data_IF_376029592292
#
_entry.id   IF_376029592292
#
_cell.length_a   1.000
_cell.length_b   1.000
_cell.length_c   1.000
_cell.angle_alpha   90.00
_cell.angle_beta   90.00
_cell.angle_gamma   90.00
#
_symmetry.space_group_name_H-M   'P 1'
#
loop_
_entity.id
_entity.type
_entity.pdbx_description
1 polymer ?
#
# COMPACT_ATOMS: atom_id res chain seq x y z
N UNK A 1 0.71 26.90 4.63
CA UNK A 1 1.30 25.78 5.53
C UNK A 1 2.53 25.39 4.57
N UNK A 2 3.76 25.95 5.10
CA UNK A 2 4.80 24.96 4.72
C UNK A 2 5.03 23.63 4.84
N UNK A 3 5.54 22.90 4.04
CA UNK A 3 5.64 21.35 4.28
C UNK A 3 7.32 21.35 4.43
N UNK A 4 7.47 20.78 5.74
CA UNK A 4 9.15 20.49 6.01
C UNK A 4 9.41 19.27 5.36
N UNK A 5 10.33 19.85 3.98
CA UNK A 5 10.96 18.96 3.01
C UNK A 5 12.05 18.21 4.13
N UNK A 6 11.93 16.77 4.12
CA UNK A 6 12.63 15.63 4.64
C UNK A 6 14.27 15.99 3.90
N UNK A 7 15.43 15.93 4.42
CA UNK A 7 16.87 15.56 4.18
C UNK A 7 16.50 14.57 2.96
N UNK A 8 16.12 13.29 3.50
CA UNK A 8 16.37 12.84 2.63
C UNK A 8 15.00 11.79 2.30
N UNK A 9 14.22 12.48 0.80
CA UNK A 9 12.71 12.34 0.68
C UNK A 9 13.02 10.74 0.46
N UNK A 10 12.03 10.09 1.02
CA UNK A 10 11.14 8.46 1.07
C UNK A 10 10.12 8.68 0.16
N UNK A 11 10.07 7.69 -0.63
CA UNK A 11 9.01 7.42 -2.10
C UNK A 11 8.92 5.95 -1.76
N UNK A 12 7.55 5.12 -1.77
CA UNK A 12 7.49 4.15 -1.82
C UNK A 12 7.92 4.20 -3.79
N UNK A 13 7.41 3.33 -4.42
CA UNK A 13 7.63 3.45 -5.71
C UNK A 13 5.64 3.41 -6.42
N UNK A 14 4.76 2.68 -4.99
CA UNK A 14 3.51 2.54 -5.86
C UNK A 14 2.94 4.34 -5.84
N UNK A 15 2.00 4.31 -6.82
CA UNK A 15 1.98 5.47 -7.38
C UNK A 15 0.07 5.28 -6.59
N UNK A 16 -0.47 4.39 -6.57
CA UNK A 16 -1.66 4.19 -5.58
C UNK A 16 -1.31 2.67 -4.77
N UNK A 17 -2.01 2.80 -3.80
CA UNK A 17 -2.71 1.24 -3.15
C UNK A 17 -4.21 1.16 -2.77
N UNK A 18 -5.16 1.94 -4.14
CA UNK A 18 -5.98 1.68 -3.85
C UNK A 18 -6.89 0.51 -4.80
N UNK A 19 -6.27 -0.17 -5.87
CA UNK A 19 -6.31 -1.47 -6.09
C UNK A 19 -6.37 -2.65 -5.28
N UNK A 20 -5.34 -2.69 -5.04
CA UNK A 20 -4.61 -3.73 -3.54
C UNK A 20 -6.06 -3.73 -2.43
N UNK A 21 -6.09 -2.79 -2.16
CA UNK A 21 -7.42 -2.85 -1.13
C UNK A 21 -8.77 -3.00 -1.45
N UNK A 22 -8.95 -2.55 -3.00
CA UNK A 22 -10.16 -3.32 -3.43
C UNK A 22 -10.23 -4.50 -3.47
N UNK A 23 -9.00 -5.04 -3.65
CA UNK A 23 -8.80 -6.36 -4.22
C UNK A 23 -8.77 -7.60 -3.24
N UNK A 24 -8.07 -7.15 -1.98
CA UNK A 24 -8.07 -7.77 -0.47
C UNK A 24 -9.87 -7.32 0.13
N UNK A 25 -9.92 -6.60 -0.36
CA UNK A 25 -11.74 -6.00 0.76
C UNK A 25 -13.04 -7.19 -0.20
N UNK A 26 -12.64 -7.40 -1.30
CA UNK A 26 -12.95 -8.35 -2.44
C UNK A 26 -13.37 -9.45 -1.62
N UNK A 27 -11.73 -10.24 -1.63
CA UNK A 27 -11.12 -11.79 -0.87
C UNK A 27 -11.89 -11.73 0.43
N UNK A 28 -12.13 -10.94 1.13
CA UNK A 28 -12.32 -11.20 2.30
C UNK A 28 -13.87 -10.93 2.31
N UNK A 29 -14.63 -10.23 1.80
CA UNK A 29 -16.59 -10.23 2.10
C UNK A 29 -16.74 -11.64 0.97
N UNK A 30 -15.67 -12.09 0.24
CA UNK A 30 -16.11 -13.35 -0.38
C UNK A 30 -15.60 -15.25 0.56
N UNK A 31 -14.97 -14.51 1.61
CA UNK A 31 -14.37 -15.49 2.55
C UNK A 31 -15.63 -15.47 3.84
N UNK A 32 -15.92 -14.59 3.89
CA UNK A 32 -16.59 -13.87 5.05
C UNK A 32 -18.01 -14.62 4.70
N UNK A 33 -18.47 -14.52 3.71
CA UNK A 33 -19.61 -14.92 2.95
C UNK A 33 -19.75 -16.43 2.86
N UNK A 34 -17.99 -17.06 2.74
CA UNK A 34 -18.43 -18.92 2.21
C UNK A 34 -18.71 -19.04 4.12
N UNK A 35 -17.52 -18.72 4.78
CA UNK A 35 -17.70 -19.15 6.17
C UNK A 35 -18.77 -19.05 6.91
N UNK A 36 -19.85 -17.75 6.85
CA UNK A 36 -21.34 -17.88 6.88
C UNK A 36 -22.06 -19.34 6.64
N UNK A 37 -21.97 -19.34 5.41
CA UNK A 37 -22.78 -20.25 4.49
C UNK A 37 -22.63 -21.87 5.28
N UNK A 38 -21.04 -22.23 5.83
CA UNK A 38 -20.60 -23.14 6.29
C UNK A 38 -20.64 -23.36 7.66
N UNK A 39 -21.45 -22.42 8.47
CA UNK A 39 -21.24 -22.43 9.79
C UNK A 39 -20.03 -22.48 10.86
N UNK A 40 -18.58 -21.61 9.80
CA UNK A 40 -17.74 -21.54 10.31
C UNK A 40 -17.52 -20.20 10.52
N UNK A 41 -16.78 -19.76 11.46
CA UNK A 41 -16.17 -18.04 12.15
C UNK A 41 -15.76 -17.48 10.60
N UNK A 42 -16.44 -16.11 10.64
CA UNK A 42 -15.79 -15.58 9.57
C UNK A 42 -14.64 -14.87 10.04
N UNK A 43 -13.75 -14.51 8.79
CA UNK A 43 -12.24 -13.77 9.11
C UNK A 43 -12.36 -12.72 9.65
N UNK A 44 -11.75 -12.25 11.06
CA UNK A 44 -12.06 -10.74 11.75
C UNK A 44 -11.12 -9.84 11.19
N UNK A 45 -9.95 -9.94 10.72
CA UNK A 45 -8.69 -9.65 10.46
C UNK A 45 -8.34 -9.50 8.67
N UNK A 46 -7.84 -8.40 8.30
CA UNK A 46 -7.68 -8.53 6.63
C UNK A 46 -6.55 -8.92 6.47
N UNK A 47 -5.45 -9.77 7.69
CA UNK A 47 -4.64 -10.27 7.39
C UNK A 47 -4.50 -12.01 7.80
N UNK A 48 -5.69 -12.37 7.90
CA UNK A 48 -6.19 -13.32 7.76
C UNK A 48 -6.68 -13.93 6.28
N UNK A 49 -6.68 -13.10 5.30
CA UNK A 49 -6.88 -12.82 3.65
C UNK A 49 -6.20 -12.61 3.19
N UNK A 50 -5.31 -11.39 3.41
CA UNK A 50 -3.94 -11.00 2.62
C UNK A 50 -2.57 -10.83 3.32
N UNK A 51 -1.85 -11.01 2.82
CA UNK A 51 -0.43 -10.51 3.49
C UNK A 51 -0.35 -9.12 3.53
N UNK A 52 -0.03 -8.34 4.42
CA UNK A 52 0.17 -6.58 4.28
C UNK A 52 1.19 -6.40 3.21
N UNK A 53 2.29 -7.03 3.50
CA UNK A 53 3.48 -6.72 3.26
C UNK A 53 3.75 -6.92 1.54
N UNK A 54 2.49 -7.74 1.11
CA UNK A 54 2.05 -7.78 -0.59
C UNK A 54 1.51 -6.28 -1.37
N UNK A 55 1.06 -5.46 -0.55
CA UNK A 55 1.01 -4.42 -1.35
C UNK A 55 1.94 -3.28 -1.87
N UNK A 56 1.42 -2.95 -3.20
CA UNK A 56 2.36 -2.20 -3.88
C UNK A 56 3.24 -1.13 -3.09
N UNK A 57 2.78 -0.29 -2.05
CA UNK A 57 3.48 0.42 -0.92
C UNK A 57 4.37 0.44 0.14
N UNK A 58 4.49 -1.37 -0.05
CA UNK A 58 5.64 -1.67 1.46
C UNK A 58 7.14 -1.41 0.77
N UNK A 59 7.33 -1.40 -0.40
CA UNK A 59 8.59 -1.06 -0.68
C UNK A 59 9.11 0.11 -0.56
N UNK A 60 9.76 0.85 0.39
CA UNK A 60 10.29 2.20 0.38
C UNK A 60 11.60 2.25 -0.19
N UNK A 61 11.81 3.13 -0.44
CA UNK A 61 12.80 3.38 -1.36
C UNK A 61 13.94 5.06 -1.00
N UNK A 62 14.71 5.16 -0.78
CA UNK A 62 15.51 6.56 -0.25
C UNK A 62 15.80 6.61 -1.64
N UNK A 63 15.94 8.30 -1.91
CA UNK A 63 16.01 8.74 -3.06
C UNK A 63 17.69 9.34 -2.83
N UNK A 64 18.56 8.10 -2.81
CA UNK A 64 20.22 8.47 -3.11
C UNK A 64 20.70 7.25 -4.37
N UNK A 65 20.47 7.53 -5.42
CA UNK A 65 22.64 7.99 -5.39
C UNK A 65 22.31 8.63 -6.95
N UNK A 66 21.71 9.38 -7.27
CA UNK A 66 22.19 9.93 -8.44
C UNK A 66 20.94 11.11 -8.62
N UNK A 67 22.36 12.24 -8.31
CA UNK A 67 21.31 13.78 -8.21
C UNK A 67 21.42 14.62 -8.86
N UNK A 68 21.98 14.48 -10.33
CA UNK A 68 22.16 15.53 -11.58
C UNK A 68 20.08 15.58 -11.60
N UNK A 69 19.48 14.71 -11.18
CA UNK A 69 18.05 14.87 -12.25
C UNK A 69 16.89 15.70 -11.20
N UNK A 70 17.29 16.02 -10.18
CA UNK A 70 16.58 16.23 -8.70
C UNK A 70 15.83 17.84 -9.25
N UNK A 71 16.18 19.00 -9.92
CA UNK A 71 16.30 20.07 -10.58
C UNK A 71 15.03 19.94 -11.42
N UNK A 72 14.99 19.07 -12.15
CA UNK A 72 13.62 18.45 -13.06
C UNK A 72 12.24 18.16 -12.27
N UNK A 73 12.83 17.32 -10.91
CA UNK A 73 11.65 17.08 -10.02
C UNK A 73 10.66 18.76 -9.32
N UNK A 74 11.33 19.58 -9.38
CA UNK A 74 11.03 20.92 -9.14
C UNK A 74 10.37 21.57 -9.78
N UNK A 75 10.81 21.79 -10.64
CA UNK A 75 9.75 22.38 -11.85
C UNK A 75 8.31 22.66 -11.63
N UNK A 76 7.90 23.81 -11.32
CA UNK A 76 6.56 23.98 -10.96
C UNK A 76 5.39 24.28 -12.09
#
# INVERSE_FOLDING_TARGET
MSRSKRKTPMSTFATSQKDDKRMVNRIFRHKSKQAINTGHEPPHRLREVSDVYCFAGDGKTYWSFDWKDIEKIMRK
#
